data_IF_889117630286
#
_entry.id   IF_889117630286
#
_cell.length_a   1.000
_cell.length_b   1.000
_cell.length_c   1.000
_cell.angle_alpha   90.00
_cell.angle_beta   90.00
_cell.angle_gamma   90.00
#
_symmetry.space_group_name_H-M   'P 1'
#
loop_
_entity.id
_entity.type
_entity.pdbx_description
1 polymer ?
#
# COMPACT_ATOMS: atom_id res chain seq x y z
N UNK A 1 33.51 -15.50 0.82
CA UNK A 1 34.94 -16.68 0.59
C UNK A 1 35.96 -15.69 0.97
N UNK A 2 36.56 -15.97 2.04
CA UNK A 2 38.26 -15.04 2.38
C UNK A 2 39.52 -16.51 1.89
N UNK A 3 40.25 -16.03 0.53
CA UNK A 3 41.35 -16.72 0.75
C UNK A 3 42.38 -16.46 0.99
N UNK A 4 43.18 -16.79 2.07
CA UNK A 4 44.44 -16.62 2.74
C UNK A 4 45.64 -17.41 1.86
N UNK A 5 46.46 -17.09 1.46
CA UNK A 5 47.54 -17.30 0.28
C UNK A 5 48.36 -16.88 1.08
N UNK A 6 49.24 -18.25 2.29
CA UNK A 6 50.89 -17.74 2.24
C UNK A 6 51.59 -18.99 1.57
N UNK A 7 52.26 -18.03 0.86
CA UNK A 7 53.74 -18.35 0.05
C UNK A 7 54.72 -18.48 0.79
N UNK A 8 55.69 -19.83 0.76
CA UNK A 8 56.71 -20.22 1.89
C UNK A 8 57.96 -20.10 0.84
N UNK A 9 58.57 -18.96 0.78
CA UNK A 9 59.74 -18.98 -0.29
C UNK A 9 60.90 -19.88 -0.21
N UNK A 10 61.13 -20.39 1.32
CA UNK A 10 62.02 -21.71 1.77
C UNK A 10 61.52 -23.22 1.14
N UNK A 11 60.67 -23.34 1.22
CA UNK A 11 60.13 -24.55 0.47
C UNK A 11 59.40 -24.71 -0.78
N UNK A 12 59.06 -23.30 -1.47
CA UNK A 12 58.60 -22.64 -2.88
C UNK A 12 57.07 -23.88 -2.67
N UNK A 13 56.49 -23.85 -2.15
CA UNK A 13 55.14 -24.33 -1.38
C UNK A 13 53.95 -22.97 -1.19
N UNK A 14 53.00 -23.24 -1.90
CA UNK A 14 51.75 -22.14 -1.61
C UNK A 14 50.74 -22.81 -1.26
N UNK A 15 50.53 -22.59 0.24
CA UNK A 15 49.13 -22.93 1.03
C UNK A 15 47.76 -22.01 0.69
N UNK A 16 47.24 -22.30 0.19
CA UNK A 16 45.54 -21.82 0.08
C UNK A 16 44.65 -22.08 0.91
N UNK A 17 44.44 -21.27 1.67
CA UNK A 17 43.29 -21.50 3.14
C UNK A 17 42.10 -21.04 2.65
N UNK A 18 40.81 -21.63 2.57
CA UNK A 18 39.73 -21.12 1.70
C UNK A 18 38.82 -21.15 2.82
N UNK A 19 38.99 -19.72 3.93
CA UNK A 19 37.72 -19.67 5.00
C UNK A 19 35.92 -19.11 4.66
N UNK A 20 35.10 -19.80 4.55
CA UNK A 20 33.93 -19.47 4.34
C UNK A 20 33.24 -19.18 5.23
N UNK A 21 33.32 -17.56 5.62
CA UNK A 21 32.65 -17.03 7.01
C UNK A 21 31.23 -17.41 6.98
N UNK A 22 30.49 -17.31 6.04
CA UNK A 22 29.22 -17.51 6.09
C UNK A 22 28.33 -18.51 6.70
N UNK A 23 29.89 -19.88 7.46
CA UNK A 23 29.23 -21.35 7.85
C UNK A 23 28.66 -20.87 9.53
N UNK A 24 28.89 -19.91 9.68
CA UNK A 24 28.03 -19.74 11.53
C UNK A 24 26.94 -18.98 11.07
N UNK A 25 26.73 -18.46 9.98
CA UNK A 25 24.66 -17.88 10.07
C UNK A 25 23.94 -18.75 9.24
N UNK A 26 24.35 -20.02 9.14
CA UNK A 26 23.52 -21.29 8.25
C UNK A 26 22.65 -21.76 9.51
N UNK A 27 21.21 -22.03 8.96
CA UNK A 27 20.63 -22.52 9.52
C UNK A 27 21.02 -24.27 10.35
N UNK A 28 20.71 -24.93 10.91
CA UNK A 28 21.57 -26.04 11.58
C UNK A 28 21.52 -27.08 10.83
N UNK A 29 20.02 -27.24 10.13
CA UNK A 29 20.12 -28.55 9.25
C UNK A 29 21.14 -28.37 8.53
N UNK A 30 21.28 -27.12 7.79
CA UNK A 30 22.39 -26.53 6.70
C UNK A 30 24.11 -27.30 7.15
N UNK A 31 24.05 -26.35 8.30
CA UNK A 31 25.29 -26.96 8.51
C UNK A 31 25.36 -28.28 8.98
N UNK A 32 24.22 -29.24 9.16
CA UNK A 32 24.86 -30.59 9.47
C UNK A 32 24.75 -31.63 8.04
N UNK A 33 24.04 -31.16 6.99
CA UNK A 33 24.20 -31.64 5.68
C UNK A 33 25.53 -31.56 5.29
N UNK A 34 26.03 -30.01 5.56
CA UNK A 34 27.34 -29.86 5.47
C UNK A 34 28.31 -30.51 5.57
N UNK A 35 28.26 -30.58 7.00
CA UNK A 35 29.28 -31.35 7.79
C UNK A 35 29.59 -32.92 7.24
N UNK A 36 28.19 -33.56 7.36
CA UNK A 36 28.13 -35.02 7.03
C UNK A 36 28.64 -35.39 5.39
N UNK A 37 28.16 -34.09 4.33
CA UNK A 37 28.91 -34.15 2.81
C UNK A 37 30.50 -34.17 2.89
N UNK A 38 31.41 -33.26 4.07
CA UNK A 38 32.17 -33.29 4.29
C UNK A 38 32.93 -34.42 4.52
N UNK A 39 32.54 -34.95 5.42
CA UNK A 39 32.82 -35.98 6.72
C UNK A 39 33.21 -37.21 5.43
N UNK A 40 31.96 -37.48 4.30
CA UNK A 40 32.06 -38.59 3.08
C UNK A 40 32.90 -38.25 2.39
N UNK A 41 32.87 -37.03 2.04
CA UNK A 41 34.01 -36.92 0.79
C UNK A 41 35.11 -37.10 1.79
N UNK A 42 35.77 -36.74 2.91
CA UNK A 42 36.80 -36.97 3.75
C UNK A 42 37.14 -38.71 3.41
N UNK A 43 36.05 -39.48 3.65
CA UNK A 43 35.97 -40.89 3.61
C UNK A 43 36.52 -41.24 2.09
N UNK A 44 36.09 -40.77 1.20
CA UNK A 44 36.55 -41.69 -0.08
C UNK A 44 37.60 -41.16 -0.51
N UNK A 45 37.82 -42.92 -1.18
CA UNK A 45 39.28 -43.11 -1.75
C UNK A 45 39.73 -41.78 -2.29
N UNK A 46 39.17 -41.63 -3.17
CA UNK A 46 39.06 -40.47 -4.56
C UNK A 46 39.35 -38.92 -3.88
N UNK A 47 39.06 -39.13 -2.70
CA UNK A 47 39.44 -37.79 -1.45
C UNK A 47 40.94 -37.01 -2.12
N UNK A 48 41.93 -37.57 -1.99
CA UNK A 48 43.13 -37.58 -1.93
C UNK A 48 43.67 -36.83 -3.76
N UNK A 49 42.82 -37.33 -4.93
CA UNK A 49 42.87 -36.58 -5.90
C UNK A 49 42.15 -35.26 -6.12
N UNK A 50 41.32 -35.13 -5.84
CA UNK A 50 39.63 -34.87 -5.76
C UNK A 50 40.36 -33.04 -5.04
N UNK A 51 41.19 -33.48 -3.85
CA UNK A 51 41.69 -32.08 -3.44
C UNK A 51 42.90 -31.87 -3.95
N UNK A 52 43.35 -32.23 -4.91
CA UNK A 52 44.00 -31.41 -5.66
C UNK A 52 44.04 -30.10 -6.48
N UNK A 53 42.72 -30.14 -6.64
CA UNK A 53 41.62 -28.84 -7.01
C UNK A 53 41.32 -28.13 -5.73
N UNK A 54 41.70 -26.86 -5.47
CA UNK A 54 40.99 -26.01 -4.31
C UNK A 54 39.52 -25.87 -4.66
N UNK A 55 38.88 -25.62 -5.65
CA UNK A 55 37.99 -25.06 -6.23
C UNK A 55 36.54 -26.51 -6.09
N UNK A 56 37.43 -27.47 -6.27
CA UNK A 56 36.17 -29.05 -5.47
C UNK A 56 35.59 -28.68 -4.18
N UNK A 57 36.28 -28.04 -2.69
CA UNK A 57 35.50 -27.54 -1.84
C UNK A 57 34.30 -26.93 -1.70
N UNK A 58 34.61 -25.29 -2.99
CA UNK A 58 33.34 -24.62 -3.07
C UNK A 58 32.47 -25.33 -3.50
N UNK A 59 32.48 -26.14 -4.38
CA UNK A 59 31.22 -26.88 -4.86
C UNK A 59 30.52 -27.88 -3.65
N UNK A 60 31.09 -28.52 -2.97
CA UNK A 60 30.46 -29.32 -1.71
C UNK A 60 29.89 -27.98 -1.53
N UNK A 61 29.94 -27.30 -0.86
CA UNK A 61 29.45 -25.40 0.00
C UNK A 61 28.31 -25.32 -0.93
N UNK A 62 28.44 -25.18 -2.42
CA UNK A 62 27.29 -24.74 -2.89
C UNK A 62 26.36 -25.61 -3.63
N UNK A 63 26.45 -26.83 -3.67
CA UNK A 63 25.24 -27.57 -3.99
C UNK A 63 23.83 -27.61 -3.06
N UNK A 64 24.42 -27.99 -1.34
CA UNK A 64 23.44 -27.81 -0.57
C UNK A 64 23.07 -26.81 -0.37
N UNK A 65 23.68 -25.39 -0.33
CA UNK A 65 23.20 -24.06 -0.32
C UNK A 65 22.52 -23.80 -1.06
N UNK A 66 22.87 -24.06 -2.64
CA UNK A 66 21.52 -23.82 -3.70
C UNK A 66 20.44 -23.96 -3.46
N UNK A 67 20.01 -25.98 -2.78
CA UNK A 67 19.10 -26.33 -2.64
C UNK A 67 18.17 -25.73 -1.66
N UNK A 68 19.13 -25.01 -0.81
CA UNK A 68 18.25 -24.14 0.06
C UNK A 68 17.50 -23.16 -0.33
N UNK A 69 18.00 -22.34 -1.01
CA UNK A 69 17.70 -20.90 -1.52
C UNK A 69 16.58 -21.68 -2.65
N UNK A 70 16.71 -22.90 -3.18
CA UNK A 70 15.67 -23.35 -3.77
C UNK A 70 14.16 -23.81 -3.29
N UNK A 71 14.35 -24.32 -2.21
CA UNK A 71 13.12 -24.49 -1.21
C UNK A 71 12.71 -23.32 -0.52
N UNK A 72 13.41 -22.18 -0.18
CA UNK A 72 13.12 -21.05 0.47
C UNK A 72 12.75 -19.80 -0.49
N UNK A 73 12.84 -20.06 -2.21
CA UNK A 73 12.22 -19.47 -2.59
C UNK A 73 10.30 -20.04 -3.39
N UNK A 74 10.13 -21.07 -2.75
CA UNK A 74 8.82 -21.81 -2.69
C UNK A 74 8.00 -20.83 -1.85
N UNK A 75 8.32 -20.81 -0.97
CA UNK A 75 7.55 -20.04 0.54
C UNK A 75 6.94 -19.10 0.00
N UNK A 76 7.43 -17.61 -0.60
CA UNK A 76 7.02 -16.19 -1.20
C UNK A 76 6.28 -16.29 -2.40
N UNK A 77 6.07 -17.00 -3.13
CA UNK A 77 5.83 -17.73 -4.42
C UNK A 77 4.21 -18.23 -3.84
N UNK A 78 4.54 -18.88 -3.33
CA UNK A 78 3.16 -19.70 -2.60
C UNK A 78 1.87 -18.92 -1.64
N UNK A 79 2.91 -18.05 -0.70
CA UNK A 79 2.08 -17.27 -0.10
C UNK A 79 1.69 -15.88 -1.32
N UNK A 80 2.05 -15.51 -1.91
CA UNK A 80 1.58 -14.49 -3.43
C UNK A 80 0.37 -15.34 -4.26
N UNK A 81 0.72 -16.70 -4.47
CA UNK A 81 -0.66 -17.22 -5.02
C UNK A 81 -1.89 -17.26 -4.27
N UNK A 82 -1.63 -17.69 -3.28
CA UNK A 82 -2.67 -17.75 -2.25
C UNK A 82 -3.76 -16.26 -1.98
N UNK A 83 -2.65 -15.36 -1.48
CA UNK A 83 -3.43 -14.09 -1.27
C UNK A 83 -3.67 -13.75 -3.43
N UNK A 84 -3.00 -14.05 -4.41
CA UNK A 84 -4.08 -13.73 -5.60
C UNK A 84 -5.23 -14.35 -5.51
N UNK A 85 -5.42 -15.06 -5.06
CA UNK A 85 -6.50 -15.98 -5.30
C UNK A 85 -7.60 -15.40 -4.79
N UNK A 86 -7.58 -14.59 -3.45
CA UNK A 86 -8.39 -14.11 -2.27
C UNK A 86 -8.72 -12.98 -3.08
N UNK A 87 -8.11 -11.90 -4.01
CA UNK A 87 -7.96 -10.97 -4.54
C UNK A 87 -9.52 -10.90 -5.50
N UNK A 88 -9.09 -12.34 -6.32
CA UNK A 88 -10.17 -12.63 -7.60
C UNK A 88 -11.20 -13.31 -7.03
N UNK A 89 -11.56 -14.24 -5.52
CA UNK A 89 -12.45 -14.25 -4.83
C UNK A 89 -13.59 -13.53 -4.78
N UNK A 90 -14.22 -12.85 -5.99
CA UNK A 90 -15.16 -11.98 -5.49
C UNK A 90 -16.11 -11.98 -4.19
N UNK A 91 -16.14 -11.04 -3.53
CA UNK A 91 -17.16 -10.48 -2.72
C UNK A 91 -17.37 -10.47 -1.38
N UNK A 92 -15.86 -10.67 -0.73
CA UNK A 92 -15.89 -10.81 0.88
C UNK A 92 -14.67 -10.84 1.23
N UNK A 93 -13.71 -11.11 1.04
CA UNK A 93 -12.11 -11.81 1.20
C UNK A 93 -11.31 -10.45 0.75
N UNK A 94 -11.90 -9.37 0.02
CA UNK A 94 -11.01 -8.22 -0.50
C UNK A 94 -10.17 -7.60 0.72
N UNK A 95 -11.62 -7.25 1.41
CA UNK A 95 -10.92 -6.37 2.84
C UNK A 95 -10.14 -7.00 3.75
N UNK A 96 -10.00 -8.24 3.65
CA UNK A 96 -8.97 -9.12 4.46
C UNK A 96 -7.52 -9.56 4.40
N UNK A 97 -7.48 -8.84 2.79
CA UNK A 97 -5.83 -8.72 2.08
C UNK A 97 -5.43 -7.93 2.41
N UNK A 98 -4.15 -8.41 3.53
CA UNK A 98 -3.32 -7.48 4.35
C UNK A 98 -2.28 -6.61 3.56
N UNK A 99 -2.50 -5.86 3.08
CA UNK A 99 -1.93 -4.67 1.69
C UNK A 99 -0.34 -4.45 2.99
N UNK A 100 -0.43 -4.72 4.03
CA UNK A 100 1.11 -4.88 4.67
C UNK A 100 2.06 -5.98 4.46
N UNK A 101 1.12 -7.05 4.43
CA UNK A 101 2.37 -8.25 4.24
C UNK A 101 2.76 -8.73 2.82
N UNK A 102 1.79 -8.00 2.13
CA UNK A 102 2.21 -7.64 0.53
C UNK A 102 3.43 -6.88 0.53
N UNK A 103 3.46 -5.76 0.82
CA UNK A 103 4.36 -4.58 0.84
C UNK A 103 5.40 -5.27 1.73
N UNK A 104 5.25 -5.97 2.61
CA UNK A 104 6.77 -6.58 3.18
C UNK A 104 7.26 -7.63 2.95
N UNK A 105 6.49 -8.56 2.25
CA UNK A 105 6.92 -9.56 1.40
C UNK A 105 7.18 -8.81 0.30
N UNK A 106 7.42 -7.83 -0.48
CA UNK A 106 7.68 -7.12 -1.80
C UNK A 106 9.07 -6.62 -1.51
N UNK A 107 9.31 -5.87 -0.03
CA UNK A 107 10.63 -5.35 0.02
C UNK A 107 11.73 -6.65 0.68
N UNK A 108 11.17 -7.60 1.17
CA UNK A 108 11.78 -8.72 1.44
C UNK A 108 13.01 -9.54 0.35
N UNK A 109 11.41 -9.50 -0.69
CA UNK A 109 12.12 -10.40 -2.35
C UNK A 109 13.15 -9.26 -2.95
N UNK A 110 12.80 -7.69 -2.86
CA UNK A 110 14.04 -6.89 -3.41
C UNK A 110 15.21 -7.12 -2.48
N UNK A 111 15.59 -7.41 -1.18
CA UNK A 111 16.72 -7.60 -0.56
C UNK A 111 16.99 -8.90 -0.99
N UNK A 112 16.57 -9.94 -1.14
CA UNK A 112 17.04 -11.04 -1.72
C UNK A 112 17.37 -11.10 -3.16
N UNK A 113 16.65 -10.51 -3.91
CA UNK A 113 17.51 -9.88 -5.11
C UNK A 113 18.70 -9.38 -5.18
N UNK A 114 18.81 -8.57 -4.49
CA UNK A 114 20.50 -7.57 -4.14
C UNK A 114 21.24 -8.93 -4.05
N UNK A 115 20.87 -9.94 -3.22
CA UNK A 115 21.78 -10.43 -2.43
C UNK A 115 21.81 -11.64 -3.88
N UNK A 116 20.76 -11.73 -4.36
CA UNK A 116 21.56 -12.84 -5.17
C UNK A 116 22.40 -12.52 -6.70
N UNK A 117 22.45 -11.21 -7.01
CA UNK A 117 23.08 -10.53 -7.87
C UNK A 117 24.68 -10.44 -7.29
N UNK A 118 24.49 -10.14 -5.89
CA UNK A 118 25.88 -10.61 -5.04
C UNK A 118 26.62 -11.64 -4.96
N UNK A 119 25.67 -13.01 -5.11
CA UNK A 119 26.34 -14.24 -5.48
C UNK A 119 26.40 -14.64 -6.29
N UNK A 120 26.24 -14.55 -7.64
CA UNK A 120 26.10 -14.03 -8.98
C UNK A 120 27.69 -13.52 -9.64
N UNK A 121 27.60 -12.34 -8.99
CA UNK A 121 29.05 -12.01 -9.24
C UNK A 121 30.11 -12.98 -8.14
N UNK A 122 29.59 -13.32 -7.28
CA UNK A 122 30.71 -14.17 -6.58
C UNK A 122 30.72 -15.38 -7.47
N UNK A 123 30.00 -16.19 -7.72
CA UNK A 123 30.53 -17.32 -8.81
C UNK A 123 31.12 -16.88 -9.86
N UNK A 124 30.81 -15.40 -10.57
CA UNK A 124 31.75 -15.30 -12.10
C UNK A 124 33.23 -14.88 -11.64
N UNK A 125 33.42 -14.87 -10.36
CA UNK A 125 34.65 -14.22 -10.27
C UNK A 125 35.48 -15.45 -9.45
N UNK A 126 34.63 -16.76 -9.27
CA UNK A 126 35.38 -18.29 -8.90
C UNK A 126 35.75 -18.92 -9.92
N UNK A 127 34.50 -18.70 -11.36
CA UNK A 127 34.80 -18.97 -12.66
C UNK A 127 36.45 -18.14 -12.94
N UNK A 128 36.24 -17.29 -13.27
CA UNK A 128 37.56 -16.47 -13.65
C UNK A 128 38.79 -17.01 -12.84
N UNK A 129 38.57 -16.99 -11.42
CA UNK A 129 39.63 -17.89 -10.58
C UNK A 129 40.16 -19.23 -11.39
N UNK A 130 39.04 -19.56 -11.01
CA UNK A 130 39.24 -21.29 -11.74
C UNK A 130 40.13 -21.22 -13.12
N UNK A 131 39.82 -20.40 -14.22
CA UNK A 131 40.24 -20.48 -15.45
C UNK A 131 41.60 -19.90 -15.00
N UNK A 132 41.96 -18.94 -14.68
CA UNK A 132 43.49 -18.42 -14.26
C UNK A 132 43.99 -19.85 -13.75
N UNK A 133 43.51 -20.68 -12.08
CA UNK A 133 44.71 -21.70 -11.92
C UNK A 133 44.63 -22.91 -12.80
N UNK A 134 44.08 -23.24 -14.55
CA UNK A 134 43.64 -24.08 -15.13
C UNK A 134 45.03 -23.61 -16.24
N UNK A 135 44.89 -22.35 -16.43
CA UNK A 135 45.72 -21.75 -17.10
C UNK A 135 47.28 -22.17 -16.55
N UNK A 136 47.59 -21.80 -15.58
CA UNK A 136 48.50 -22.02 -14.89
C UNK A 136 49.13 -23.77 -14.98
N UNK A 137 48.48 -24.37 -14.77
CA UNK A 137 48.56 -25.56 -14.56
C UNK A 137 48.91 -26.59 -15.48
N UNK A 138 48.05 -25.98 -16.96
CA UNK A 138 48.27 -26.61 -17.83
C UNK A 138 49.83 -25.77 -18.56
N UNK A 139 50.37 -24.51 -18.26
CA UNK A 139 51.37 -24.41 -18.59
C UNK A 139 52.86 -24.97 -17.90
N UNK A 140 52.43 -25.85 -16.80
CA UNK A 140 53.48 -26.49 -15.98
C UNK A 140 53.57 -27.95 -15.93
N UNK A 141 52.46 -28.75 -16.90
CA UNK A 141 52.18 -30.09 -16.62
C UNK A 141 52.41 -31.04 -18.24
N UNK A 142 53.70 -31.41 -18.68
CA UNK A 142 53.74 -32.08 -19.80
C UNK A 142 53.08 -33.51 -19.82
N UNK A 143 51.92 -33.50 -19.78
CA UNK A 143 51.43 -35.33 -20.09
C UNK A 143 51.10 -36.29 -18.75
N UNK A 144 50.83 -35.44 -17.24
CA UNK A 144 49.90 -36.49 -16.61
C UNK A 144 48.56 -35.97 -16.47
N UNK A 145 48.03 -35.16 -17.58
CA UNK A 145 47.03 -34.44 -17.19
C UNK A 145 45.57 -34.89 -17.60
N UNK A 146 45.49 -35.96 -17.86
CA UNK A 146 44.19 -36.49 -18.15
C UNK A 146 43.21 -36.14 -17.13
N UNK A 147 43.64 -36.92 -15.72
CA UNK A 147 41.99 -36.79 -14.62
C UNK A 147 42.32 -35.57 -13.90
N UNK A 148 43.55 -35.05 -13.94
CA UNK A 148 43.45 -33.31 -13.66
C UNK A 148 42.53 -32.52 -14.13
N UNK A 149 42.43 -32.65 -15.43
CA UNK A 149 41.36 -31.88 -16.94
C UNK A 149 40.09 -32.13 -16.35
N UNK A 150 39.84 -33.61 -16.44
CA UNK A 150 38.25 -34.00 -16.12
C UNK A 150 37.89 -33.64 -14.73
N UNK A 151 38.69 -33.58 -13.37
CA UNK A 151 38.32 -32.64 -12.57
C UNK A 151 37.60 -31.05 -12.31
N UNK A 152 38.70 -30.58 -13.32
CA UNK A 152 38.85 -29.58 -13.69
C UNK A 152 37.71 -28.79 -13.99
N UNK A 153 36.83 -30.09 -15.67
CA UNK A 153 36.11 -29.49 -16.46
C UNK A 153 34.67 -29.71 -15.71
N UNK A 154 34.65 -30.82 -14.61
CA UNK A 154 33.77 -30.95 -13.51
C UNK A 154 33.96 -29.72 -12.78
N UNK A 155 34.24 -29.43 -12.26
CA UNK A 155 33.89 -28.13 -11.08
C UNK A 155 33.60 -26.92 -12.15
N UNK A 156 33.87 -27.24 -13.35
CA UNK A 156 33.37 -26.17 -14.50
C UNK A 156 32.14 -26.20 -14.80
N UNK A 157 31.46 -26.69 -15.47
CA UNK A 157 30.65 -27.19 -15.43
C UNK A 157 28.97 -27.43 -14.11
N UNK A 158 29.86 -27.51 -12.67
CA UNK A 158 28.98 -27.75 -11.81
C UNK A 158 28.87 -25.74 -11.38
N UNK A 159 30.39 -25.34 -11.57
CA UNK A 159 30.09 -23.65 -11.43
C UNK A 159 29.04 -23.08 -12.32
N UNK A 160 28.86 -23.47 -13.41
CA UNK A 160 27.92 -22.90 -15.02
C UNK A 160 26.57 -23.32 -14.51
N UNK A 161 26.37 -24.40 -13.90
CA UNK A 161 25.03 -25.05 -13.01
C UNK A 161 24.63 -24.27 -11.92
N UNK A 162 25.34 -24.06 -11.15
CA UNK A 162 24.96 -22.92 -9.91
C UNK A 162 24.83 -20.94 -10.39
N UNK A 163 25.57 -20.99 -11.68
CA UNK A 163 24.97 -19.47 -12.12
C UNK A 163 23.81 -19.43 -12.52
N UNK A 164 23.47 -20.41 -13.32
CA UNK A 164 22.17 -21.07 -13.97
C UNK A 164 21.22 -20.84 -13.18
N UNK A 165 21.50 -21.62 -12.28
CA UNK A 165 20.37 -22.06 -10.92
C UNK A 165 19.61 -20.59 -10.50
N UNK A 166 20.92 -19.74 -9.74
CA UNK A 166 20.96 -18.44 -9.45
C UNK A 166 20.29 -17.56 -10.29
N UNK A 167 20.84 -17.84 -11.02
CA UNK A 167 19.90 -16.73 -12.48
C UNK A 167 18.00 -16.94 -12.52
N UNK A 168 18.22 -17.89 -12.51
CA UNK A 168 16.75 -18.52 -12.60
C UNK A 168 16.09 -18.03 -11.31
N UNK A 169 16.77 -18.21 -9.99
CA UNK A 169 16.10 -18.16 -8.97
C UNK A 169 15.61 -16.83 -8.48
N UNK A 170 16.93 -15.71 -9.00
CA UNK A 170 16.81 -14.06 -9.40
C UNK A 170 15.77 -13.55 -10.15
N UNK A 171 15.41 -14.39 -11.30
CA UNK A 171 14.13 -14.30 -12.28
C UNK A 171 13.05 -14.62 -11.65
N UNK A 172 12.67 -15.51 -10.82
CA UNK A 172 11.66 -16.28 -10.43
C UNK A 172 11.01 -14.92 -9.20
N UNK A 173 11.99 -14.65 -8.61
CA UNK A 173 12.27 -13.51 -7.44
C UNK A 173 11.34 -12.35 -8.26
N UNK A 174 12.22 -11.65 -9.15
CA UNK A 174 11.61 -10.95 -9.79
C UNK A 174 10.22 -10.67 -10.28
N UNK A 175 9.95 -11.89 -11.01
CA UNK A 175 8.32 -12.23 -11.63
C UNK A 175 7.19 -11.98 -10.18
N UNK A 176 7.58 -13.12 -9.13
CA UNK A 176 6.93 -12.80 -7.79
C UNK A 176 6.55 -11.22 -7.30
N UNK A 177 7.79 -10.52 -7.16
CA UNK A 177 7.64 -9.08 -7.11
C UNK A 177 6.93 -8.14 -8.25
N UNK A 178 6.89 -8.30 -9.46
CA UNK A 178 5.74 -8.08 -10.55
C UNK A 178 4.43 -8.21 -10.22
N UNK A 179 4.41 -9.93 -9.84
CA UNK A 179 3.17 -10.42 -9.74
C UNK A 179 2.43 -9.82 -8.10
N UNK A 180 2.81 -9.11 -6.78
CA UNK A 180 2.59 -8.49 -5.84
C UNK A 180 2.14 -6.99 -6.07
N UNK A 181 2.61 -6.34 -7.46
CA UNK A 181 2.47 -4.64 -7.74
C UNK A 181 0.63 -5.06 -8.47
N UNK A 182 0.10 -6.07 -8.97
CA UNK A 182 -0.88 -6.29 -9.45
C UNK A 182 -2.45 -5.74 -8.46
N UNK A 183 -1.90 -6.97 -7.78
CA UNK A 183 -3.27 -7.08 -6.65
C UNK A 183 -3.17 -5.74 -5.82
N UNK A 184 -2.05 -4.88 -5.31
CA UNK A 184 -1.78 -3.97 -4.62
C UNK A 184 -2.52 -2.57 -5.27
N UNK A 185 -2.07 -2.47 -7.17
CA UNK A 185 -2.90 -1.59 -7.56
C UNK A 185 -4.64 -1.35 -7.80
N UNK A 186 -5.07 -2.88 -7.93
CA UNK A 186 -6.21 -3.06 -8.01
C UNK A 186 -7.06 -2.93 -6.41
N UNK A 187 -6.26 -3.22 -5.53
CA UNK A 187 -6.81 -2.46 -4.07
C UNK A 187 -7.02 -1.08 -3.82
N UNK A 188 -5.74 -0.50 -4.46
CA UNK A 188 -5.76 0.99 -4.40
C UNK A 188 -6.55 1.69 -4.89
N UNK A 189 -6.84 1.39 -6.39
CA UNK A 189 -7.97 1.54 -7.21
C UNK A 189 -9.59 1.64 -6.72
N UNK A 190 -9.82 0.71 -6.12
CA UNK A 190 -11.15 0.02 -5.77
C UNK A 190 -11.17 0.60 -4.10
N UNK A 191 -10.25 1.08 -3.36
CA UNK A 191 -10.44 1.90 -2.30
C UNK A 191 -10.71 3.28 -2.38
N UNK A 192 -9.92 4.21 -3.32
CA UNK A 192 -10.44 5.40 -4.43
C UNK A 192 -11.87 4.95 -5.07
N UNK A 193 -12.56 4.20 -5.38
CA UNK A 193 -13.87 3.83 -6.00
C UNK A 193 -14.53 4.36 -4.61
N UNK A 194 -14.50 3.33 -3.86
CA UNK A 194 -15.20 3.15 -2.82
C UNK A 194 -15.27 4.68 -1.64
N UNK A 195 -14.31 5.11 -1.93
CA UNK A 195 -14.26 6.51 -1.35
C UNK A 195 -15.07 7.52 -1.65
N UNK A 196 -14.73 8.00 -3.64
CA UNK A 196 -15.44 8.64 -4.52
C UNK A 196 -17.20 8.30 -4.22
N UNK A 197 -17.47 7.14 -4.43
CA UNK A 197 -19.27 6.65 -4.22
C UNK A 197 -19.33 7.03 -2.88
N UNK A 198 -18.52 6.88 -1.74
CA UNK A 198 -18.99 7.59 -0.24
C UNK A 198 -19.27 8.93 -0.63
N UNK A 199 -18.11 9.86 -0.95
CA UNK A 199 -18.13 10.95 -1.08
C UNK A 199 -19.41 10.92 -2.33
N UNK A 200 -19.43 10.92 -3.08
CA UNK A 200 -20.92 11.21 -4.25
C UNK A 200 -22.17 10.97 -3.56
N UNK A 201 -22.30 10.06 -2.27
CA UNK A 201 -23.74 9.96 -1.72
C UNK A 201 -23.91 10.93 -0.72
N UNK A 202 -22.87 11.16 -0.40
CA UNK A 202 -22.76 11.90 0.82
C UNK A 202 -23.06 13.39 0.24
N UNK A 203 -22.06 13.81 -1.07
CA UNK A 203 -22.71 15.39 -1.56
C UNK A 203 -24.22 14.84 -2.30
N UNK A 204 -24.91 14.14 -2.07
CA UNK A 204 -26.27 13.48 -2.60
C UNK A 204 -27.24 14.02 -1.18
N UNK A 205 -26.84 13.05 -0.56
CA UNK A 205 -27.46 13.79 1.03
C UNK A 205 -27.49 14.93 1.30
N UNK A 206 -26.53 15.45 1.62
CA UNK A 206 -26.24 17.12 1.84
C UNK A 206 -26.82 18.09 0.62
N UNK A 207 -26.85 17.67 -0.89
CA UNK A 207 -27.92 18.22 -1.47
C UNK A 207 -29.22 18.54 -1.30
N UNK A 208 -29.85 17.20 -1.13
CA UNK A 208 -30.88 16.89 -0.69
C UNK A 208 -31.36 17.24 0.83
N UNK A 209 -30.96 17.55 2.00
CA UNK A 209 -30.57 18.20 3.02
C UNK A 209 -30.41 20.20 2.45
N UNK A 210 -29.94 20.37 1.96
CA UNK A 210 -30.08 21.78 1.86
C UNK A 210 -31.17 22.11 0.69
N UNK A 211 -32.06 21.75 0.12
CA UNK A 211 -33.10 21.51 -0.63
C UNK A 211 -34.36 21.68 0.79
N UNK A 212 -34.04 21.10 1.97
CA UNK A 212 -34.82 20.68 2.77
C UNK A 212 -34.89 21.84 3.75
N UNK A 213 -33.56 22.79 3.91
CA UNK A 213 -33.31 23.91 4.27
C UNK A 213 -34.13 24.89 3.61
N UNK A 214 -34.07 25.14 2.59
CA UNK A 214 -34.49 25.83 1.89
C UNK A 214 -36.01 26.51 1.79
N UNK A 215 -37.02 24.89 2.31
CA UNK A 215 -38.81 24.63 2.16
C UNK A 215 -38.59 25.73 3.28
N UNK A 216 -38.24 24.33 4.84
CA UNK A 216 -38.01 25.48 6.09
C UNK A 216 -37.45 27.11 6.29
N UNK A 217 -36.90 27.33 5.40
CA UNK A 217 -36.57 28.65 5.52
C UNK A 217 -37.56 29.78 4.90
N UNK A 218 -38.41 29.03 3.73
CA UNK A 218 -39.98 29.66 2.92
C UNK A 218 -40.82 30.05 3.81
N UNK A 219 -40.84 28.60 4.88
CA UNK A 219 -42.20 28.55 5.55
C UNK A 219 -42.16 29.98 6.93
N UNK A 220 -40.57 29.66 7.48
CA UNK A 220 -40.39 30.41 8.75
C UNK A 220 -40.69 32.28 7.93
N UNK A 221 -40.50 32.20 6.81
CA UNK A 221 -40.16 33.61 6.21
C UNK A 221 -41.60 34.45 5.84
N UNK A 222 -42.98 33.15 6.02
CA UNK A 222 -44.20 33.26 5.55
C UNK A 222 -44.52 33.35 7.15
N UNK A 223 -44.67 32.75 7.70
CA UNK A 223 -44.76 32.76 9.19
C UNK A 223 -44.38 34.11 10.34
N UNK A 224 -43.10 34.29 10.00
CA UNK A 224 -42.52 35.15 11.39
C UNK A 224 -43.01 36.56 11.09
N UNK A 225 -43.39 36.77 9.94
CA UNK A 225 -43.75 38.26 9.99
C UNK A 225 -44.96 38.74 10.35
N UNK A 226 -46.33 37.45 9.81
CA UNK A 226 -47.79 36.95 10.79
C UNK A 226 -47.34 37.29 11.89
N UNK A 227 -46.62 36.50 12.65
CA UNK A 227 -46.72 36.23 14.18
C UNK A 227 -45.90 37.51 15.19
N UNK A 228 -45.44 38.21 14.58
CA UNK A 228 -44.95 39.17 15.24
C UNK A 228 -45.56 40.30 14.82
N UNK A 229 -46.68 40.79 13.79
CA UNK A 229 -47.85 41.42 13.85
C UNK A 229 -48.87 40.88 14.57
N UNK A 230 -49.06 39.82 14.80
CA UNK A 230 -50.30 39.25 15.52
C UNK A 230 -49.93 39.57 16.92
N UNK A 231 -48.93 39.43 17.88
CA UNK A 231 -48.47 39.72 18.79
C UNK A 231 -48.18 41.26 19.34
N UNK A 232 -47.89 42.23 18.34
CA UNK A 232 -47.92 43.59 18.51
C UNK A 232 -49.66 44.01 18.96
N UNK A 233 -50.43 43.24 17.96
CA UNK A 233 -51.91 43.64 17.67
C UNK A 233 -52.59 43.13 18.61
N UNK A 234 -51.77 41.90 18.59
CA UNK A 234 -53.45 40.76 19.64
C UNK A 234 -53.06 41.48 21.16
N UNK A 235 -52.28 42.41 21.64
CA UNK A 235 -52.11 43.26 22.66
C UNK A 235 -53.18 44.60 23.03
N UNK A 236 -53.01 44.87 21.37
CA UNK A 236 -53.62 46.31 21.28
C UNK A 236 -54.96 46.57 20.53
N UNK A 237 -55.36 45.02 20.00
CA UNK A 237 -56.62 44.69 19.34
C UNK A 237 -58.09 44.69 20.44
N UNK A 238 -57.41 43.72 21.75
CA UNK A 238 -57.80 43.29 22.37
C UNK A 238 -58.14 44.38 23.37
N UNK A 239 -59.14 45.45 23.26
CA UNK A 239 -59.19 46.41 24.43
C UNK A 239 -60.30 45.27 25.95
N UNK A 240 -59.54 44.84 26.66
CA UNK A 240 -59.70 43.80 28.05
C UNK A 240 -61.71 44.65 27.72
N UNK A 241 -62.64 44.14 28.47
CA UNK A 241 -64.16 44.51 28.55
C UNK A 241 -64.54 45.91 29.31
N UNK A 242 -64.79 46.72 28.62
CA UNK A 242 -64.93 48.13 29.36
C UNK A 242 -66.49 47.73 30.15
N UNK A 243 -65.46 47.47 31.31
CA UNK A 243 -66.39 47.20 32.62
C UNK A 243 -67.50 48.02 32.13
N UNK A 244 -68.82 47.86 32.28
CA UNK A 244 -69.84 48.36 32.55
C UNK A 244 -69.35 49.16 34.53
N UNK A 245 -69.30 50.21 34.09
CA UNK A 245 -69.40 50.88 35.43
C UNK A 245 -71.15 50.41 35.80
N UNK A 246 -71.01 49.76 36.18
CA UNK A 246 -72.53 50.30 37.46
C UNK A 246 -73.48 49.00 37.91
N UNK A 247 -73.75 48.67 39.20
CA UNK A 247 -74.13 48.01 39.83
C UNK A 247 -74.90 47.03 39.17
N UNK A 248 -74.10 45.40 39.77
CA UNK A 248 -75.02 44.06 39.10
C UNK A 248 -76.37 44.21 38.00
N UNK A 249 -75.82 43.25 36.99
CA UNK A 249 -76.61 43.01 35.90
C UNK A 249 -76.04 41.32 35.64
N UNK A 250 -77.15 40.45 35.35
CA UNK A 250 -77.05 39.69 34.59
C UNK A 250 -76.21 39.21 33.60
N UNK A 251 -76.28 37.55 33.05
CA UNK A 251 -75.04 37.40 32.47
C UNK A 251 -75.48 36.75 30.95
N UNK A 252 -75.37 37.77 30.30
CA UNK A 252 -75.71 37.53 28.66
C UNK A 252 -75.60 38.78 27.83
N UNK A 253 -74.14 38.79 27.31
CA UNK A 253 -73.52 40.07 26.09
C UNK A 253 -72.20 40.18 26.65
N UNK A 254 -71.27 39.42 26.69
CA UNK A 254 -69.70 39.96 27.15
C UNK A 254 -69.46 40.37 25.34
N UNK A 255 -69.72 41.37 25.13
CA UNK A 255 -69.49 42.16 23.52
C UNK A 255 -68.06 42.12 23.57
N UNK A 256 -67.21 41.56 22.83
CA UNK A 256 -66.17 41.90 22.72
C UNK A 256 -66.23 42.77 21.18
N UNK A 257 -65.53 44.44 21.61
CA UNK A 257 -65.38 45.34 21.17
C UNK A 257 -64.40 45.13 19.98
N UNK A 258 -64.58 44.53 18.67
CA UNK A 258 -63.49 44.65 18.09
C UNK A 258 -63.45 45.80 17.31
N UNK A 259 -61.98 46.32 17.31
CA UNK A 259 -62.18 47.65 16.42
C UNK A 259 -61.92 47.38 15.39
N UNK A 260 -62.79 48.55 14.50
CA UNK A 260 -62.93 49.02 13.36
C UNK A 260 -61.47 49.51 12.27
N UNK A 261 -60.45 49.28 12.83
CA UNK A 261 -58.92 48.76 12.04
C UNK A 261 -58.34 47.57 11.59
N UNK A 262 -59.11 46.48 11.90
CA UNK A 262 -58.59 45.40 11.48
C UNK A 262 -58.02 44.78 10.36
N UNK A 263 -58.58 45.85 8.87
CA UNK A 263 -57.86 45.77 7.89
C UNK A 263 -56.33 46.29 8.02
N UNK A 264 -55.87 47.05 8.48
CA UNK A 264 -54.15 47.66 9.14
C UNK A 264 -53.51 46.01 9.29
N UNK A 265 -54.33 45.28 10.04
CA UNK A 265 -53.53 43.86 10.42
C UNK A 265 -52.87 43.25 9.12
N UNK A 266 -54.10 43.58 7.89
CA UNK A 266 -54.34 42.41 6.87
C UNK A 266 -52.78 43.29 5.53
N UNK A 267 -53.06 44.79 5.86
CA UNK A 267 -52.02 45.35 5.40
C UNK A 267 -50.76 45.11 5.58
N UNK A 268 -50.38 45.26 6.90
CA UNK A 268 -49.35 45.92 7.79
C UNK A 268 -48.51 43.89 7.32
N UNK A 269 -49.29 43.01 7.65
CA UNK A 269 -48.51 41.65 7.15
C UNK A 269 -48.27 41.72 5.77
N UNK A 270 -48.96 41.64 4.81
CA UNK A 270 -48.18 41.46 3.40
C UNK A 270 -47.49 42.71 3.05
N UNK A 271 -47.09 44.12 3.61
CA UNK A 271 -45.87 44.51 3.32
C UNK A 271 -44.69 43.94 4.14
N UNK A 272 -44.99 43.68 5.09
CA UNK A 272 -44.24 42.76 5.85
C UNK A 272 -43.38 41.95 5.35
N UNK A 273 -43.99 40.73 5.28
CA UNK A 273 -43.97 39.80 4.60
C UNK A 273 -43.04 39.96 3.03
N UNK A 274 -43.77 41.09 2.00
CA UNK A 274 -43.18 41.35 0.84
C UNK A 274 -41.70 41.82 1.37
N UNK A 275 -41.45 42.90 2.42
CA UNK A 275 -39.99 43.15 2.46
C UNK A 275 -39.15 42.17 3.01
N UNK A 276 -39.67 40.96 3.88
CA UNK A 276 -38.72 40.13 4.25
C UNK A 276 -38.18 39.36 3.11
N UNK A 277 -39.10 38.86 2.26
CA UNK A 277 -38.79 38.27 0.60
C UNK A 277 -37.60 39.14 -0.21
N UNK A 278 -37.92 40.26 -0.14
CA UNK A 278 -37.51 40.78 -0.73
C UNK A 278 -35.91 41.08 -0.17
N UNK A 279 -35.61 41.12 1.14
CA UNK A 279 -34.37 41.35 1.46
C UNK A 279 -33.24 39.86 1.12
N UNK A 280 -34.45 39.08 1.89
CA UNK A 280 -34.00 37.31 1.25
C UNK A 280 -33.25 36.85 -0.52
N UNK A 281 -34.07 37.81 -1.17
CA UNK A 281 -34.12 37.52 -2.69
C UNK A 281 -32.65 38.37 -2.67
N UNK A 282 -32.41 39.95 -2.17
CA UNK A 282 -31.51 40.55 -2.58
C UNK A 282 -29.94 39.39 -2.24
N UNK A 283 -30.44 39.25 -0.61
CA UNK A 283 -29.32 38.24 -0.28
C UNK A 283 -28.40 37.00 -0.55
N UNK A 284 -29.41 36.54 -1.30
CA UNK A 284 -29.59 35.15 -2.09
C UNK A 284 -29.14 35.50 -3.47
N UNK A 285 -29.35 36.46 -4.16
CA UNK A 285 -28.61 36.63 -5.55
C UNK A 285 -27.60 37.19 -5.20
N UNK A 286 -26.99 38.27 -4.07
CA UNK A 286 -25.28 38.20 -3.87
C UNK A 286 -24.55 37.54 -3.41
N UNK A 287 -25.46 36.49 -2.17
CA UNK A 287 -24.47 35.42 -2.00
C UNK A 287 -23.72 33.97 -3.83
N UNK A 288 -24.57 34.16 -4.20
CA UNK A 288 -24.81 33.08 -5.57
C UNK A 288 -23.35 33.90 -6.52
N UNK A 289 -23.62 35.35 -6.76
CA UNK A 289 -23.38 36.24 -7.65
C UNK A 289 -21.40 36.01 -7.04
N UNK A 290 -21.10 35.83 -5.44
CA UNK A 290 -19.70 35.46 -4.86
C UNK A 290 -19.09 34.57 -5.21
N UNK A 291 -19.92 33.33 -4.77
CA UNK A 291 -19.66 31.68 -5.04
C UNK A 291 -18.99 31.36 -6.96
N UNK A 292 -20.11 32.29 -7.41
CA UNK A 292 -19.18 31.83 -9.25
C UNK A 292 -18.46 32.75 -9.53
N UNK A 293 -17.84 34.25 -8.64
CA UNK A 293 -16.57 34.86 -8.40
C UNK A 293 -15.68 34.03 -8.48
N UNK A 294 -15.77 33.49 -7.01
CA UNK A 294 -14.49 32.09 -6.48
C UNK A 294 -14.31 31.36 -7.67
N UNK A 295 -15.49 30.64 -7.89
CA UNK A 295 -15.11 29.29 -8.69
C UNK A 295 -14.73 30.19 -10.03
N UNK A 296 -15.29 30.92 -10.56
CA UNK A 296 -14.00 31.48 -12.11
C UNK A 296 -12.91 31.84 -11.52
N UNK A 297 -12.42 32.01 -10.44
CA UNK A 297 -10.79 32.61 -9.67
C UNK A 297 -10.13 31.62 -9.65
N UNK A 298 -10.84 30.33 -8.99
CA UNK A 298 -9.77 29.18 -9.08
C UNK A 298 -10.05 28.26 -9.87
N UNK A 299 -11.09 28.31 -10.96
CA UNK A 299 -10.58 27.74 -12.30
C UNK A 299 -9.45 28.15 -13.08
N UNK A 300 -9.53 29.39 -13.11
CA UNK A 300 -7.99 30.12 -14.07
C UNK A 300 -6.77 30.13 -13.32
N UNK A 301 -6.54 29.59 -11.75
CA UNK A 301 -5.52 29.14 -10.97
C UNK A 301 -4.92 27.63 -11.57
N UNK A 302 -5.86 26.95 -11.90
CA UNK A 302 -5.27 25.46 -12.48
C UNK A 302 -4.75 25.41 -13.97
N UNK A 303 -5.05 26.38 -14.48
CA UNK A 303 -4.61 26.60 -15.75
C UNK A 303 -3.34 27.85 -16.36
N UNK A 304 -2.01 27.41 -15.07
CA UNK A 304 -1.52 27.92 -15.09
C UNK A 304 0.02 27.47 -14.92
#
# INVERSE_FOLDING_TARGET
MTVVTRHCLRTRTTVYLLKYRSFNDLPGLLQDELVQNIEAFVRSPRARELVRNPFVLSTLHFGPTIQYYRRAARGPRDSIRDEEQRVHGMGAEVERVSLQKLHLTLGSLDQDRIQMSFILEVIGRLQRHHEQFQSIIRAGDGGKEAISRGVCCRVEEELDRFENQMLYFRSSNEDVARRIERPVQLLFNMSARISSQSTMQMTRYAMQESASVGTISIVTMVFLPGTFIAGILGTNIIAGPSRPSHAFAEPSDLQLLVSDQWWVLVVASVVLTLATFAVWWFLKRRGQKMIERKIRMLGQGEAV
#
